data_IF_281030128547
#
_entry.id   IF_281030128547
#
_cell.length_a   1.000
_cell.length_b   1.000
_cell.length_c   1.000
_cell.angle_alpha   90.00
_cell.angle_beta   90.00
_cell.angle_gamma   90.00
#
_symmetry.space_group_name_H-M   'P 1'
#
loop_
_entity.id
_entity.type
_entity.pdbx_description
1 polymer ?
#
# COMPACT_ATOMS: atom_id res chain seq x y z
N UNK A 1 18.93 -20.40 8.48
CA UNK A 1 19.84 -19.45 7.72
C UNK A 1 19.90 -18.43 8.07
N UNK A 2 20.50 -17.15 8.99
CA UNK A 2 19.78 -16.03 9.06
C UNK A 2 20.96 -14.86 7.80
N UNK A 3 20.05 -13.99 7.57
CA UNK A 3 20.42 -13.05 6.91
C UNK A 3 21.29 -11.89 7.21
N UNK A 4 22.40 -11.51 6.99
CA UNK A 4 23.03 -10.38 7.76
C UNK A 4 23.56 -9.58 6.70
N UNK A 5 24.05 -8.25 7.39
CA UNK A 5 24.30 -7.19 6.36
C UNK A 5 26.12 -7.51 6.95
N UNK A 6 26.87 -8.04 5.91
CA UNK A 6 28.53 -8.00 5.98
C UNK A 6 29.58 -6.72 5.93
N UNK A 7 29.53 -5.77 6.64
CA UNK A 7 30.82 -4.82 6.10
C UNK A 7 32.30 -5.05 6.16
N UNK A 8 32.42 -3.81 5.64
CA UNK A 8 34.17 -4.47 5.11
C UNK A 8 35.04 -4.01 6.70
N UNK A 9 36.05 -4.96 6.90
CA UNK A 9 36.41 -5.35 8.09
C UNK A 9 37.46 -4.11 8.63
N UNK A 10 37.65 -3.30 7.60
CA UNK A 10 39.19 -2.16 8.09
C UNK A 10 38.11 -0.94 9.08
N UNK A 11 36.79 -0.76 8.68
CA UNK A 11 36.40 0.02 9.16
C UNK A 11 34.50 -0.15 8.72
N UNK A 12 33.81 -1.54 10.32
CA UNK A 12 32.48 -1.85 10.08
C UNK A 12 31.36 -0.34 10.39
N UNK A 13 32.31 0.24 11.27
CA UNK A 13 31.17 1.19 12.24
C UNK A 13 30.90 2.59 11.05
N UNK A 14 31.91 2.89 10.43
CA UNK A 14 31.49 3.68 9.53
C UNK A 14 30.98 3.54 7.94
N UNK A 15 31.17 2.53 7.87
CA UNK A 15 30.58 1.66 6.45
C UNK A 15 28.78 1.58 6.78
N UNK A 16 28.31 1.67 8.34
CA UNK A 16 27.13 0.72 8.64
C UNK A 16 26.23 2.09 8.89
N UNK A 17 26.76 3.16 9.48
CA UNK A 17 26.63 4.40 9.64
C UNK A 17 26.38 5.05 8.39
N UNK A 18 27.35 5.19 7.76
CA UNK A 18 26.92 5.95 5.39
C UNK A 18 25.96 5.09 5.03
N UNK A 19 25.65 3.62 5.41
CA UNK A 19 24.27 2.93 4.34
C UNK A 19 23.02 3.58 5.04
N UNK A 20 23.35 3.57 6.57
CA UNK A 20 21.91 3.83 7.17
C UNK A 20 21.50 5.40 6.74
N UNK A 21 22.62 6.35 6.61
CA UNK A 21 22.20 7.67 6.53
C UNK A 21 22.02 7.84 5.23
N UNK A 22 22.68 6.70 4.27
CA UNK A 22 22.05 7.04 2.91
C UNK A 22 20.72 6.84 2.63
N UNK A 23 20.31 5.54 3.28
CA UNK A 23 18.51 5.12 3.26
C UNK A 23 18.05 6.33 4.11
N UNK A 24 18.24 6.97 4.88
CA UNK A 24 17.31 8.40 5.68
C UNK A 24 17.23 9.16 4.57
N UNK A 25 18.63 9.99 4.11
CA UNK A 25 18.72 10.79 2.89
C UNK A 25 17.83 10.56 1.32
N UNK A 26 18.05 8.76 0.99
CA UNK A 26 17.54 8.58 -0.41
C UNK A 26 16.13 8.24 0.03
N UNK A 27 15.41 7.61 1.06
CA UNK A 27 14.51 6.86 1.48
C UNK A 27 13.46 8.13 1.80
N UNK A 28 13.90 9.13 2.04
CA UNK A 28 12.74 9.75 3.41
C UNK A 28 13.67 11.41 2.90
N UNK A 29 14.28 12.25 3.23
CA UNK A 29 15.02 13.14 3.17
C UNK A 29 14.53 14.15 1.27
N UNK A 30 14.97 13.41 0.53
CA UNK A 30 14.96 13.77 -0.43
C UNK A 30 13.67 13.82 -1.27
N UNK A 31 13.20 12.53 -1.02
CA UNK A 31 11.51 12.61 -1.60
C UNK A 31 10.42 13.45 -1.05
N UNK A 32 10.74 13.90 0.35
CA UNK A 32 9.78 14.20 1.36
C UNK A 32 9.76 16.12 0.56
N UNK A 33 10.91 17.03 0.78
CA UNK A 33 10.86 17.98 -0.22
C UNK A 33 10.59 18.17 -1.61
N UNK A 34 10.64 17.29 -1.95
CA UNK A 34 10.16 17.89 -3.32
C UNK A 34 8.89 17.31 -3.42
N UNK A 35 8.03 16.15 -2.95
CA UNK A 35 6.63 16.27 -2.82
C UNK A 35 5.49 17.51 -2.32
N UNK A 36 6.38 18.03 -0.95
CA UNK A 36 6.14 19.29 -0.32
C UNK A 36 5.59 20.26 -1.39
N UNK A 37 6.87 20.93 -1.81
CA UNK A 37 7.21 21.81 -3.20
C UNK A 37 6.29 21.70 -4.10
N UNK A 38 6.24 20.74 -4.95
CA UNK A 38 5.63 20.50 -5.77
C UNK A 38 3.99 20.57 -5.52
N UNK A 39 3.51 20.08 -4.46
CA UNK A 39 2.23 20.68 -3.85
C UNK A 39 1.52 21.72 -3.28
N UNK A 40 2.89 22.85 -2.72
CA UNK A 40 3.13 24.44 -2.49
C UNK A 40 2.95 24.82 -3.69
N UNK A 41 3.78 24.73 -5.22
CA UNK A 41 3.51 25.00 -6.56
C UNK A 41 2.21 24.95 -6.93
N UNK A 42 1.54 23.49 -6.59
CA UNK A 42 0.00 23.19 -6.88
C UNK A 42 -0.57 24.10 -6.45
N UNK A 43 -0.80 24.29 -5.11
CA UNK A 43 -2.04 25.06 -3.94
C UNK A 43 -1.76 26.23 -4.90
N UNK A 44 -0.21 27.04 -4.99
CA UNK A 44 -0.31 28.33 -5.43
C UNK A 44 -0.82 28.42 -6.62
N UNK A 45 -0.88 27.48 -7.86
CA UNK A 45 -1.24 27.69 -8.68
C UNK A 45 -3.04 27.93 -8.89
N UNK A 46 -3.62 27.24 -7.88
CA UNK A 46 -4.81 27.10 -7.64
C UNK A 46 -5.26 28.56 -7.03
N UNK A 47 -4.54 28.85 -6.20
CA UNK A 47 -5.32 29.88 -5.66
C UNK A 47 -5.43 31.26 -6.48
N UNK A 48 -3.93 31.60 -7.39
CA UNK A 48 -4.11 32.42 -8.70
C UNK A 48 -5.50 32.48 -9.55
N UNK A 49 -6.01 30.81 -9.73
CA UNK A 49 -6.94 30.67 -10.66
C UNK A 49 -8.07 30.69 -10.10
N UNK A 50 -8.60 30.70 -8.84
CA UNK A 50 -9.70 31.07 -8.23
C UNK A 50 -10.08 32.19 -8.21
N UNK A 51 -9.88 33.43 -8.67
CA UNK A 51 -10.28 34.59 -9.20
C UNK A 51 -11.10 34.43 -10.39
N UNK A 52 -11.34 33.12 -11.31
CA UNK A 52 -11.88 33.37 -12.28
C UNK A 52 -13.02 31.68 -11.85
N UNK A 53 -14.29 32.37 -11.51
CA UNK A 53 -15.51 31.47 -11.42
C UNK A 53 -15.68 30.63 -12.71
N UNK A 54 -15.32 29.33 -12.15
CA UNK A 54 -15.90 28.31 -13.26
C UNK A 54 -15.67 26.86 -12.71
N UNK A 55 -17.01 26.24 -12.10
CA UNK A 55 -17.28 24.96 -11.21
C UNK A 55 -17.02 23.81 -12.59
N UNK A 56 -15.65 23.99 -13.38
CA UNK A 56 -15.56 22.89 -13.97
C UNK A 56 -15.42 21.40 -13.57
N UNK A 57 -16.04 20.49 -14.48
CA UNK A 57 -15.60 18.71 -14.29
C UNK A 57 -14.31 19.16 -14.13
N UNK A 58 -13.30 19.32 -14.59
CA UNK A 58 -11.63 19.12 -14.31
C UNK A 58 -10.84 20.16 -13.65
N UNK A 59 -11.80 21.29 -12.52
CA UNK A 59 -11.86 21.22 -11.41
C UNK A 59 -11.84 20.22 -10.20
N UNK A 60 -13.09 19.36 -10.32
CA UNK A 60 -13.51 18.29 -9.29
C UNK A 60 -11.97 17.05 -9.28
N UNK A 61 -11.71 17.09 -10.27
CA UNK A 61 -10.65 15.79 -11.06
C UNK A 61 -9.68 16.18 -10.26
N UNK A 62 -9.05 17.33 -10.38
CA UNK A 62 -7.78 18.09 -9.62
C UNK A 62 -7.85 18.18 -8.75
N UNK A 63 -9.34 18.46 -7.76
CA UNK A 63 -9.12 18.22 -6.20
C UNK A 63 -9.20 16.82 -5.87
N UNK A 64 -10.03 15.53 -6.01
CA UNK A 64 -9.24 14.27 -6.62
C UNK A 64 -8.23 14.20 -6.09
N UNK A 65 -7.22 14.45 -7.57
CA UNK A 65 -5.97 14.27 -7.36
C UNK A 65 -4.92 14.95 -6.36
N UNK A 66 -5.74 16.05 -5.69
CA UNK A 66 -4.91 16.64 -4.64
C UNK A 66 -4.93 16.01 -3.49
N UNK A 67 -6.08 15.63 -3.59
CA UNK A 67 -6.44 14.60 -2.12
C UNK A 67 -5.84 13.42 -1.60
N UNK A 68 -5.52 12.80 -3.22
CA UNK A 68 -4.70 11.45 -2.87
C UNK A 68 -3.58 11.63 -2.86
N UNK A 69 -2.80 12.99 -3.48
CA UNK A 69 -1.34 12.82 -3.23
C UNK A 69 -1.29 13.19 -1.71
N UNK A 70 -2.10 14.18 -1.41
CA UNK A 70 -1.81 14.69 0.34
C UNK A 70 -1.96 13.12 1.22
N UNK A 71 -2.99 12.14 0.88
CA UNK A 71 -3.02 11.19 1.70
C UNK A 71 -2.06 10.25 1.21
N UNK A 72 -0.95 10.46 0.26
CA UNK A 72 0.05 9.76 0.33
C UNK A 72 1.27 10.25 0.79
N UNK A 73 1.08 11.84 0.69
CA UNK A 73 1.90 12.08 1.79
C UNK A 73 2.17 11.76 3.32
N UNK A 74 0.89 11.86 3.71
CA UNK A 74 0.45 10.92 5.25
C UNK A 74 0.77 10.02 5.38
N UNK A 75 0.30 8.94 4.48
CA UNK A 75 0.76 7.66 4.84
C UNK A 75 2.39 7.59 4.61
N UNK A 76 3.33 7.80 3.86
CA UNK A 76 4.22 8.00 3.23
C UNK A 76 5.29 8.22 4.91
N UNK A 77 4.54 9.78 5.27
CA UNK A 77 5.28 10.28 6.65
C UNK A 77 4.73 9.24 7.83
N UNK A 78 3.75 8.53 7.64
CA UNK A 78 3.18 7.63 8.74
C UNK A 78 3.80 6.22 8.74
N UNK A 79 3.98 5.99 8.13
CA UNK A 79 4.68 4.42 7.51
C UNK A 79 6.50 4.60 7.60
N UNK A 80 6.97 5.59 7.24
CA UNK A 80 8.38 5.55 6.90
C UNK A 80 9.17 6.58 7.99
N UNK A 81 8.52 7.59 8.29
CA UNK A 81 9.11 8.67 9.15
C UNK A 81 9.52 8.05 10.98
N UNK A 82 8.27 7.33 11.47
CA UNK A 82 8.98 6.64 12.57
C UNK A 82 10.23 5.93 12.48
N UNK A 83 10.17 4.95 11.37
CA UNK A 83 11.18 3.96 11.48
C UNK A 83 12.90 4.88 11.22
N UNK A 84 12.47 5.76 10.02
CA UNK A 84 13.66 6.70 10.20
C UNK A 84 14.34 7.46 11.22
N UNK A 85 13.14 8.14 11.96
CA UNK A 85 13.72 8.74 13.20
C UNK A 85 13.90 7.80 14.01
N UNK A 86 13.69 6.64 14.27
CA UNK A 86 14.84 5.70 15.09
C UNK A 86 15.85 5.31 14.70
N UNK A 87 15.88 4.99 13.46
CA UNK A 87 16.97 4.85 12.77
C UNK A 87 18.46 6.24 12.67
N UNK A 88 17.68 7.06 13.03
CA UNK A 88 18.46 8.11 12.91
C UNK A 88 19.46 8.19 14.06
N UNK A 89 18.28 7.71 15.35
CA UNK A 89 18.54 8.11 17.01
C UNK A 89 19.95 6.94 17.21
N UNK A 90 19.44 5.57 16.74
CA UNK A 90 20.36 4.06 16.86
C UNK A 90 21.66 5.11 16.18
N UNK A 91 21.41 5.89 15.05
CA UNK A 91 22.91 5.77 14.33
C UNK A 91 23.54 7.42 14.77
N UNK A 92 23.07 7.81 15.82
CA UNK A 92 23.67 8.94 16.39
C UNK A 92 24.37 8.47 17.55
N UNK A 93 23.51 7.37 18.33
CA UNK A 93 24.03 6.98 19.29
C UNK A 93 25.26 6.09 19.36
N UNK A 94 25.47 5.21 17.87
CA UNK A 94 26.69 5.09 18.00
C UNK A 94 28.02 5.77 17.07
N UNK A 95 27.36 6.43 16.79
CA UNK A 95 28.34 7.51 16.81
C UNK A 95 29.03 8.33 17.81
N UNK A 96 28.55 8.17 19.20
CA UNK A 96 28.78 8.56 20.61
C UNK A 96 27.78 10.15 20.52
N UNK A 97 27.35 10.94 20.25
CA UNK A 97 26.74 12.04 19.92
C UNK A 97 25.33 11.79 21.10
N UNK A 98 24.61 10.86 20.95
CA UNK A 98 23.58 10.33 22.19
C UNK A 98 24.08 9.43 22.56
N UNK A 99 24.00 9.87 24.39
CA UNK A 99 24.23 8.88 24.98
C UNK A 99 23.02 8.01 25.71
N UNK A 100 22.97 7.05 25.27
CA UNK A 100 21.93 5.43 25.52
C UNK A 100 21.87 4.74 26.81
N UNK A 101 21.11 4.98 27.55
CA UNK A 101 21.58 3.84 28.66
C UNK A 101 21.27 2.02 28.13
N UNK A 102 21.42 1.07 29.25
CA UNK A 102 21.27 -0.06 28.65
C UNK A 102 19.66 -0.55 28.82
N UNK A 103 19.01 0.75 29.13
CA UNK A 103 17.50 0.39 29.15
C UNK A 103 16.67 0.86 28.06
N UNK A 104 17.42 2.04 27.84
CA UNK A 104 16.77 2.46 26.43
C UNK A 104 17.28 1.65 25.22
N UNK A 105 18.63 1.07 25.19
CA UNK A 105 18.75 0.03 23.79
C UNK A 105 17.53 -0.58 23.73
N UNK A 106 17.28 -1.40 24.56
CA UNK A 106 16.84 -2.49 24.55
C UNK A 106 14.86 -1.56 23.79
N UNK A 107 14.83 -0.63 24.50
CA UNK A 107 13.68 0.37 24.15
C UNK A 107 13.91 0.72 21.97
N UNK A 108 15.03 0.93 21.81
CA UNK A 108 15.53 1.08 20.47
C UNK A 108 15.66 0.20 19.78
N UNK A 109 15.69 -1.10 20.38
CA UNK A 109 16.00 -2.34 18.99
C UNK A 109 14.32 -2.52 19.12
N UNK A 110 13.09 -2.69 20.26
CA UNK A 110 11.97 -3.30 19.75
C UNK A 110 11.12 -2.40 18.99
N UNK A 111 11.80 -0.70 19.16
CA UNK A 111 11.21 0.63 18.20
C UNK A 111 11.60 0.06 16.47
N UNK A 112 12.86 -0.23 16.77
CA UNK A 112 13.04 -0.32 15.07
C UNK A 112 12.33 -1.47 14.53
N UNK A 113 12.14 -2.94 15.43
CA UNK A 113 11.31 -3.88 14.85
C UNK A 113 9.90 -3.81 14.41
N UNK A 114 8.88 -2.69 15.73
CA UNK A 114 8.30 -2.04 15.37
C UNK A 114 7.87 -1.13 14.33
N UNK A 115 8.58 -0.36 14.10
CA UNK A 115 8.49 0.57 12.95
C UNK A 115 8.74 -0.02 11.60
N UNK A 116 9.96 -0.73 11.43
CA UNK A 116 10.17 -1.69 10.25
C UNK A 116 8.83 -2.57 10.09
N UNK A 117 8.50 -3.44 10.69
CA UNK A 117 6.71 -3.77 10.17
C UNK A 117 5.73 -2.12 9.35
N UNK A 118 5.72 -1.37 10.12
CA UNK A 118 4.97 -0.13 10.00
C UNK A 118 5.56 0.18 8.84
N UNK A 119 6.46 0.19 8.34
CA UNK A 119 7.32 0.75 7.17
C UNK A 119 7.17 0.20 5.94
N UNK A 120 7.23 -1.36 6.16
CA UNK A 120 6.65 -2.14 5.23
C UNK A 120 5.08 -2.71 5.07
N UNK A 121 4.26 -2.05 6.00
CA UNK A 121 2.69 -1.79 5.02
C UNK A 121 2.67 -0.41 4.41
N UNK A 122 4.06 0.39 4.14
CA UNK A 122 3.46 1.20 3.22
C UNK A 122 3.18 0.57 1.95
N UNK A 123 3.63 -0.47 1.20
CA UNK A 123 3.82 -1.22 -0.06
C UNK A 123 2.32 -1.53 -0.08
N UNK A 124 1.20 -2.16 0.72
CA UNK A 124 0.10 -2.17 1.03
C UNK A 124 -1.03 -0.87 1.11
N UNK A 125 -0.59 0.02 0.87
CA UNK A 125 -1.36 1.72 0.46
C UNK A 125 -0.90 1.73 -0.89
N UNK A 126 -0.15 1.15 -2.06
CA UNK A 126 0.05 1.58 -2.78
C UNK A 126 -1.57 1.17 -3.41
N UNK A 127 -1.53 -0.23 -3.50
CA UNK A 127 -2.93 -0.52 -4.43
C UNK A 127 -4.11 0.24 -4.14
N UNK A 128 -3.96 0.87 -2.68
CA UNK A 128 -5.20 1.73 -2.61
C UNK A 128 -5.64 2.55 -2.92
N UNK A 129 -4.24 3.45 -3.00
CA UNK A 129 -4.37 4.67 -3.81
C UNK A 129 -4.02 5.06 -5.02
N UNK A 130 -4.02 3.65 -5.80
CA UNK A 130 -4.27 3.31 -7.27
C UNK A 130 -6.14 3.28 -7.31
N UNK A 131 -6.31 2.47 -6.57
CA UNK A 131 -7.70 2.65 -6.12
C UNK A 131 -8.81 3.97 -6.07
N UNK A 132 -8.18 4.75 -5.66
CA UNK A 132 -8.85 5.91 -5.68
C UNK A 132 -8.37 6.97 -6.39
N UNK A 133 -7.46 7.00 -7.33
CA UNK A 133 -6.67 7.89 -8.73
C UNK A 133 -7.38 7.39 -9.67
N UNK A 134 -8.22 6.46 -10.11
CA UNK A 134 -8.87 5.74 -10.78
C UNK A 134 -10.37 5.58 -10.63
N UNK A 135 -11.14 6.22 -10.90
CA UNK A 135 -13.02 6.23 -10.36
C UNK A 135 -12.85 5.36 -11.35
N UNK A 136 -12.63 5.15 -12.86
CA UNK A 136 -12.95 3.44 -13.48
C UNK A 136 -12.11 2.33 -12.74
N UNK A 137 -11.30 2.63 -12.21
CA UNK A 137 -10.77 1.09 -11.76
C UNK A 137 -11.88 0.67 -10.66
N UNK A 138 -12.46 1.50 -9.98
CA UNK A 138 -13.71 0.98 -8.82
C UNK A 138 -14.80 0.19 -9.74
N UNK A 139 -14.90 0.81 -10.80
CA UNK A 139 -15.57 0.29 -11.91
C UNK A 139 -15.29 -0.86 -12.16
N UNK A 140 -14.50 -1.02 -12.98
CA UNK A 140 -13.84 -1.99 -13.09
C UNK A 140 -13.48 -3.33 -12.04
N UNK A 141 -12.97 -3.21 -11.04
CA UNK A 141 -13.05 -4.40 -9.75
C UNK A 141 -14.27 -5.02 -9.51
N UNK A 142 -15.43 -3.33 -9.49
CA UNK A 142 -16.79 -4.28 -9.10
C UNK A 142 -17.25 -4.76 -9.96
N UNK A 143 -17.14 -4.62 -11.15
CA UNK A 143 -17.61 -5.09 -12.15
C UNK A 143 -16.86 -6.91 -12.74
N UNK A 144 -16.05 -6.33 -12.25
CA UNK A 144 -15.01 -8.17 -11.75
C UNK A 144 -15.26 -8.89 -11.08
N UNK A 145 -15.54 -9.05 -9.96
CA UNK A 145 -16.28 -9.07 -8.58
C UNK A 145 -18.07 -9.29 -8.74
N UNK A 146 -18.15 -8.75 -9.25
CA UNK A 146 -20.42 -8.80 -9.85
C UNK A 146 -19.75 -9.92 -11.04
N UNK A 147 -18.99 -10.09 -11.64
CA UNK A 147 -19.15 -11.04 -13.00
C UNK A 147 -18.90 -12.41 -12.66
N UNK A 148 -17.82 -12.48 -11.36
CA UNK A 148 -17.32 -13.62 -11.07
C UNK A 148 -17.90 -14.22 -10.28
N UNK A 149 -19.07 -13.74 -9.19
CA UNK A 149 -20.36 -14.15 -8.20
C UNK A 149 -21.09 -14.32 -9.13
N UNK A 150 -21.88 -14.01 -10.18
CA UNK A 150 -23.01 -14.07 -11.26
C UNK A 150 -22.28 -15.63 -12.29
N UNK A 151 -21.19 -15.71 -12.58
CA UNK A 151 -20.42 -16.78 -13.44
C UNK A 151 -20.79 -18.28 -12.60
N UNK A 152 -20.25 -18.04 -11.47
CA UNK A 152 -20.31 -18.78 -10.01
C UNK A 152 -21.90 -19.09 -10.17
N UNK A 153 -22.83 -18.01 -9.48
CA UNK A 153 -24.20 -18.50 -9.31
C UNK A 153 -24.59 -19.67 -10.67
N UNK A 154 -24.09 -19.00 -11.77
CA UNK A 154 -25.11 -19.39 -12.50
C UNK A 154 -24.42 -20.87 -13.31
N UNK A 155 -23.64 -20.99 -12.94
CA UNK A 155 -23.13 -22.55 -13.51
C UNK A 155 -23.62 -23.24 -12.35
N UNK A 156 -23.62 -23.13 -10.94
CA UNK A 156 -23.90 -23.35 -10.08
C UNK A 156 -25.61 -23.83 -10.20
N UNK A 157 -26.54 -23.03 -10.71
CA UNK A 157 -27.95 -23.30 -11.22
C UNK A 157 -27.86 -24.46 -12.32
N UNK A 158 -26.89 -24.25 -12.89
CA UNK A 158 -26.89 -25.07 -14.42
C UNK A 158 -26.58 -26.72 -13.94
N UNK A 159 -25.79 -26.91 -12.87
CA UNK A 159 -25.03 -28.19 -12.59
C UNK A 159 -26.53 -28.64 -11.73
N UNK A 160 -27.38 -28.18 -11.43
CA UNK A 160 -28.22 -28.69 -10.38
C UNK A 160 -29.59 -28.79 -11.35
N UNK A 161 -29.53 -28.01 -11.84
CA UNK A 161 -30.43 -28.00 -13.62
C UNK A 161 -30.75 -29.52 -14.18
N UNK A 162 -29.27 -30.02 -14.53
CA UNK A 162 -28.72 -30.87 -15.00
C UNK A 162 -28.98 -32.65 -14.24
N UNK A 163 -28.25 -32.33 -12.92
CA UNK A 163 -28.96 -33.24 -12.11
C UNK A 163 -30.56 -33.45 -11.74
N UNK A 164 -31.18 -32.23 -11.51
CA UNK A 164 -32.83 -32.59 -11.84
C UNK A 164 -33.09 -33.31 -12.83
N UNK A 165 -32.65 -33.04 -14.08
CA UNK A 165 -33.24 -33.67 -15.27
C UNK A 165 -32.36 -35.07 -15.23
N UNK A 166 -31.54 -35.97 -14.95
CA UNK A 166 -30.90 -37.05 -14.61
C UNK A 166 -31.65 -38.01 -14.07
N UNK A 167 -32.12 -37.52 -13.28
CA UNK A 167 -33.33 -37.92 -12.08
C UNK A 167 -34.26 -38.23 -12.46
N UNK A 168 -35.31 -37.22 -12.96
CA UNK A 168 -36.43 -37.05 -14.16
C UNK A 168 -36.06 -38.21 -15.15
N UNK A 169 -35.35 -38.47 -15.74
CA UNK A 169 -35.42 -39.28 -16.43
C UNK A 169 -34.72 -40.79 -16.77
N UNK A 170 -34.09 -41.13 -14.90
CA UNK A 170 -33.95 -42.18 -14.73
C UNK A 170 -35.25 -42.70 -13.71
N UNK A 171 -36.02 -41.56 -13.55
CA UNK A 171 -37.64 -42.63 -12.52
C UNK A 171 -38.28 -42.89 -13.77
N UNK A 172 -38.07 -42.26 -15.09
CA UNK A 172 -39.64 -42.04 -15.83
C UNK A 172 -38.90 -43.68 -16.52
N UNK A 173 -37.66 -43.83 -16.43
CA UNK A 173 -37.27 -45.01 -16.80
C UNK A 173 -37.06 -46.46 -16.20
N UNK A 174 -37.40 -46.17 -14.97
CA UNK A 174 -37.93 -46.92 -13.77
C UNK A 174 -39.50 -47.56 -14.03
N UNK A 175 -40.01 -46.76 -13.67
CA UNK A 175 -41.59 -46.65 -13.89
C UNK A 175 -42.00 -47.55 -15.55
N UNK A 176 -41.48 -47.50 -16.64
CA UNK A 176 -41.72 -48.05 -17.87
C UNK A 176 -39.98 -49.02 -18.32
N UNK A 177 -40.17 -50.13 -17.57
CA UNK A 177 -39.43 -51.23 -18.19
C UNK A 177 -39.89 -51.36 -19.74
N UNK A 178 -38.68 -51.58 -20.90
CA UNK A 178 -38.89 -52.21 -22.25
C UNK A 178 -39.16 -53.35 -22.00
N UNK A 179 -40.70 -52.98 -22.86
CA UNK A 179 -41.71 -54.47 -23.54
C UNK A 179 -40.40 -55.25 -24.64
N UNK A 180 -40.04 -56.55 -24.07
CA UNK A 180 -39.48 -57.25 -25.29
C UNK A 180 -40.65 -58.33 -25.16
#
# INVERSE_FOLDING_TARGET
MLCRPVYPEGNPREWMVGVQLSFILLGFALPFPVIAVFYALLARAFSRSSSSSSSSPVEQERRVSRRVILAYIVVFLGCWGPYHGVLLVDALSQMGLVPLTCGMENVIYVALHLTQCLSLLHCCFNPILYNFINRNYRYDLMKAFIFKYSTRTGLARLIEASNMSETEYSAVAVDNPPQI
#
